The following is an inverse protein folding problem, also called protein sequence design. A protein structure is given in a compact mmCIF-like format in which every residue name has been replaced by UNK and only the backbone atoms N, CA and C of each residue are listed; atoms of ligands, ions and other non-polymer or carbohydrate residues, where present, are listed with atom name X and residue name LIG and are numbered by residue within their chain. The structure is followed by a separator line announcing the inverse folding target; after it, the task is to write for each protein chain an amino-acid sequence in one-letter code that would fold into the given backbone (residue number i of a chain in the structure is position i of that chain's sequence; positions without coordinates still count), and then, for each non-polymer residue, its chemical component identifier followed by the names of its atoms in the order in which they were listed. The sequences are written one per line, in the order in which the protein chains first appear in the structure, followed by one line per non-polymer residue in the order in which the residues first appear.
data_IF_725045147045
#
_entry.id   IF_725045147045
#
_cell.length_a   1.000
_cell.length_b   1.000
_cell.length_c   1.000
_cell.angle_alpha   90.00
_cell.angle_beta   90.00
_cell.angle_gamma   90.00
#
_symmetry.space_group_name_H-M   'P 1'
#
loop_
_entity.id
_entity.type
_entity.pdbx_description
1 polymer ?
#
# COMPACT_ATOMS: atom_id res chain seq x y z
N UNK A 1 23.57 31.38 -21.54
CA UNK A 1 23.49 31.92 -22.84
C UNK A 1 24.74 32.14 -23.60
N UNK A 2 25.38 31.38 -23.83
CA UNK A 2 26.67 30.90 -25.00
C UNK A 2 26.87 31.13 -26.19
N UNK A 3 27.15 32.62 -27.29
CA UNK A 3 27.14 32.36 -28.47
C UNK A 3 28.03 32.23 -28.97
N UNK A 4 28.33 30.98 -29.62
CA UNK A 4 29.82 30.86 -30.35
C UNK A 4 30.55 31.84 -30.76
N UNK A 5 30.50 33.05 -30.97
CA UNK A 5 30.89 34.49 -31.54
C UNK A 5 32.41 34.56 -30.83
N UNK A 6 33.38 35.48 -31.97
CA UNK A 6 34.74 35.55 -31.54
C UNK A 6 33.93 37.17 -30.18
N UNK A 7 34.40 37.04 -29.14
CA UNK A 7 34.45 38.16 -28.36
C UNK A 7 32.68 38.23 -27.87
N UNK A 8 32.09 37.39 -28.09
CA UNK A 8 30.66 37.82 -27.77
C UNK A 8 29.92 38.55 -28.71
N UNK A 9 30.52 38.25 -30.05
CA UNK A 9 29.90 39.29 -31.11
C UNK A 9 30.38 40.89 -30.81
N UNK A 10 28.92 41.24 -30.63
CA UNK A 10 28.54 42.59 -30.08
C UNK A 10 29.29 43.46 -28.97
N UNK A 11 29.79 42.29 -28.30
CA UNK A 11 29.96 42.30 -26.89
C UNK A 11 31.28 42.67 -26.86
N UNK A 12 32.54 42.62 -27.59
CA UNK A 12 33.53 43.21 -27.38
C UNK A 12 34.30 43.09 -29.04
N UNK A 13 35.55 43.66 -28.88
CA UNK A 13 36.24 44.01 -30.01
C UNK A 13 38.09 43.08 -30.28
N UNK A 14 38.15 42.03 -30.40
CA UNK A 14 39.35 41.34 -30.76
C UNK A 14 40.59 41.81 -31.24
N UNK A 15 41.06 42.18 -30.07
CA UNK A 15 42.38 43.14 -30.63
C UNK A 15 43.81 42.27 -30.06
N UNK A 16 44.93 41.85 -31.20
CA UNK A 16 45.87 40.80 -31.37
C UNK A 16 45.53 39.58 -30.24
N UNK A 17 44.52 38.51 -30.92
CA UNK A 17 44.09 37.83 -30.24
C UNK A 17 43.86 37.29 -28.99
N UNK A 18 43.38 39.06 -27.89
CA UNK A 18 42.70 38.89 -26.69
C UNK A 18 41.49 40.13 -26.91
N UNK A 19 40.16 39.19 -26.71
CA UNK A 19 38.92 40.55 -26.50
C UNK A 19 39.43 41.37 -25.58
N UNK A 20 38.51 42.39 -26.14
CA UNK A 20 38.48 44.10 -25.12
C UNK A 20 37.35 44.11 -24.93
N UNK A 21 36.29 44.13 -23.77
CA UNK A 21 34.55 44.03 -23.66
C UNK A 21 34.14 45.21 -23.97
N UNK A 22 32.91 45.18 -23.98
CA UNK A 22 32.05 46.73 -23.72
C UNK A 22 32.29 46.73 -22.20
N UNK A 23 31.82 47.32 -21.84
CA UNK A 23 31.46 48.28 -19.89
C UNK A 23 30.48 47.06 -19.55
N UNK A 24 29.46 46.72 -20.64
CA UNK A 24 28.49 46.21 -19.68
C UNK A 24 29.08 44.29 -19.87
N UNK A 25 29.87 44.13 -20.38
CA UNK A 25 30.58 42.53 -20.69
C UNK A 25 31.63 41.96 -19.38
N UNK A 26 32.14 41.12 -19.47
CA UNK A 26 32.82 40.21 -18.81
C UNK A 26 34.17 38.98 -19.46
N UNK A 27 34.81 38.50 -19.04
CA UNK A 27 34.82 37.25 -19.37
C UNK A 27 36.00 37.42 -20.31
N UNK A 28 36.67 36.39 -20.90
CA UNK A 28 38.08 36.44 -21.75
C UNK A 28 37.79 36.70 -22.96
N UNK A 29 36.54 35.84 -23.55
CA UNK A 29 35.49 36.02 -24.61
C UNK A 29 34.32 36.66 -24.59
N UNK A 30 34.49 38.10 -23.68
CA UNK A 30 32.93 38.47 -23.74
C UNK A 30 31.91 38.29 -23.42
N UNK A 31 31.99 36.62 -22.95
CA UNK A 31 30.70 36.18 -22.69
C UNK A 31 29.53 36.43 -21.83
N UNK A 32 30.42 37.19 -20.31
CA UNK A 32 29.00 37.57 -19.32
C UNK A 32 28.79 38.66 -18.75
N UNK A 33 27.46 39.25 -18.84
CA UNK A 33 26.84 40.37 -18.60
C UNK A 33 27.41 40.79 -17.39
N UNK A 34 27.72 42.35 -17.17
CA UNK A 34 28.22 42.74 -15.82
C UNK A 34 27.34 43.08 -14.83
N UNK A 35 25.92 42.59 -15.20
CA UNK A 35 24.36 43.34 -15.07
C UNK A 35 24.01 41.94 -14.11
N UNK A 36 23.42 41.90 -12.92
CA UNK A 36 22.68 41.23 -12.43
C UNK A 36 21.15 41.17 -12.99
N UNK A 37 20.69 41.71 -14.25
CA UNK A 37 19.50 41.99 -13.94
C UNK A 37 18.47 40.55 -14.72
N UNK A 38 19.11 39.69 -15.44
CA UNK A 38 18.57 38.54 -15.78
C UNK A 38 18.23 37.70 -14.49
N UNK A 39 19.09 38.27 -13.22
CA UNK A 39 18.67 37.04 -12.00
C UNK A 39 17.64 37.94 -10.90
N UNK A 40 17.23 39.09 -11.66
CA UNK A 40 16.37 39.42 -10.21
C UNK A 40 14.59 39.13 -10.42
N UNK A 41 14.59 38.49 -9.43
CA UNK A 41 13.35 38.09 -9.11
C UNK A 41 12.46 38.91 -8.18
N UNK A 42 11.39 39.27 -7.88
CA UNK A 42 10.72 40.00 -6.83
C UNK A 42 11.51 41.21 -6.17
N UNK A 43 12.07 41.69 -6.98
CA UNK A 43 13.20 42.60 -6.45
C UNK A 43 14.43 41.91 -5.70
N UNK A 44 14.51 40.86 -5.52
CA UNK A 44 15.93 40.46 -4.65
C UNK A 44 16.86 39.86 -6.08
N UNK A 45 17.57 39.22 -6.21
CA UNK A 45 18.72 38.44 -6.58
C UNK A 45 18.56 36.77 -6.71
N UNK A 46 18.13 36.30 -7.34
CA UNK A 46 18.26 34.57 -7.07
C UNK A 46 17.52 34.19 -5.78
N UNK A 47 16.35 34.87 -5.05
CA UNK A 47 15.36 35.02 -4.47
C UNK A 47 16.22 34.91 -2.96
N UNK A 48 17.19 35.94 -3.14
CA UNK A 48 18.25 35.47 -1.31
C UNK A 48 18.79 34.11 -1.29
N UNK A 49 18.73 33.01 -2.13
CA UNK A 49 18.52 32.09 -2.27
C UNK A 49 19.80 31.31 -3.12
N UNK A 50 20.59 32.37 -3.71
CA UNK A 50 21.82 31.66 -4.67
C UNK A 50 22.44 32.91 -5.10
N UNK A 51 23.62 32.94 -5.77
CA UNK A 51 24.07 33.98 -6.14
C UNK A 51 24.05 34.22 -7.66
N UNK A 52 24.16 35.04 -8.50
CA UNK A 52 24.26 35.46 -9.90
C UNK A 52 25.47 35.14 -10.66
N UNK A 53 25.77 34.41 -11.65
CA UNK A 53 27.01 33.91 -12.24
C UNK A 53 26.49 34.29 -13.24
N UNK A 54 26.83 35.02 -14.26
CA UNK A 54 26.83 35.57 -15.38
C UNK A 54 25.51 35.75 -16.35
N UNK A 55 24.67 35.99 -15.26
CA UNK A 55 23.76 36.20 -15.90
C UNK A 55 22.30 34.66 -15.78
N UNK A 56 22.81 34.21 -14.70
CA UNK A 56 21.82 32.81 -14.53
C UNK A 56 22.45 32.78 -12.91
N UNK A 57 21.53 32.03 -12.33
CA UNK A 57 21.40 32.30 -10.71
C UNK A 57 21.63 30.67 -10.21
N UNK A 58 22.84 30.56 -9.44
CA UNK A 58 23.47 29.71 -8.78
C UNK A 58 22.99 29.56 -7.51
N UNK A 59 21.82 28.54 -7.29
CA UNK A 59 21.06 28.24 -6.16
C UNK A 59 22.26 27.68 -4.55
N UNK A 60 21.51 27.65 -3.68
CA UNK A 60 22.11 27.00 -2.54
C UNK A 60 21.57 26.22 -2.13
N UNK A 61 22.29 24.95 -1.81
CA UNK A 61 21.40 23.65 -0.92
C UNK A 61 20.19 23.43 -1.05
N UNK A 62 19.65 23.05 -1.55
CA UNK A 62 18.04 23.31 -1.08
C UNK A 62 17.04 24.01 -1.59
N UNK A 63 17.88 24.99 -2.76
CA UNK A 63 16.69 25.74 -3.52
C UNK A 63 17.15 25.53 -5.21
N UNK A 64 15.94 25.56 -5.68
CA UNK A 64 15.93 25.43 -7.23
C UNK A 64 14.79 26.39 -7.89
N UNK A 65 14.64 26.57 -9.34
CA UNK A 65 14.32 27.41 -9.81
C UNK A 65 14.85 28.47 -11.06
N UNK A 66 14.64 29.12 -11.73
CA UNK A 66 15.54 30.12 -12.83
C UNK A 66 16.14 30.92 -11.60
N UNK A 67 14.97 31.50 -10.25
CA UNK A 67 15.68 32.40 -9.50
C UNK A 67 15.71 31.67 -8.43
N UNK A 68 15.52 30.53 -7.90
CA UNK A 68 15.79 29.82 -6.67
C UNK A 68 14.58 29.67 -6.12
N UNK A 69 13.70 30.44 -6.54
CA UNK A 69 12.52 30.25 -5.99
C UNK A 69 11.82 29.43 -4.86
N UNK A 70 12.23 28.38 -5.33
CA UNK A 70 11.00 26.86 -5.06
C UNK A 70 12.64 26.62 -3.47
N UNK A 71 11.82 26.30 -2.70
CA UNK A 71 12.76 25.71 -1.43
C UNK A 71 12.50 24.26 -0.97
N UNK A 72 13.04 23.36 -1.51
CA UNK A 72 13.32 22.14 -1.00
C UNK A 72 13.20 21.63 0.61
N UNK A 73 13.88 22.45 1.12
CA UNK A 73 14.60 22.43 2.56
C UNK A 73 13.37 22.82 3.79
N UNK A 74 12.48 23.86 3.60
CA UNK A 74 12.22 24.53 3.97
C UNK A 74 10.54 24.43 5.21
N UNK A 75 9.98 23.52 4.32
CA UNK A 75 8.68 23.35 4.65
C UNK A 75 7.89 22.23 3.91
N UNK A 76 6.84 21.22 4.27
CA UNK A 76 6.18 19.98 4.07
C UNK A 76 5.29 20.74 2.53
N UNK A 77 5.25 19.62 2.04
CA UNK A 77 5.97 18.45 1.78
C UNK A 77 5.98 18.31 -0.18
N UNK A 78 7.20 18.02 0.06
CA UNK A 78 7.60 17.99 -1.86
C UNK A 78 6.52 16.40 -2.61
N UNK A 79 6.30 15.68 -1.79
CA UNK A 79 5.04 14.23 -2.17
C UNK A 79 4.33 15.11 -2.35
N UNK A 80 3.65 16.13 -1.81
CA UNK A 80 1.85 16.70 -1.79
C UNK A 80 1.92 17.67 -3.53
N UNK A 81 3.03 17.75 -4.33
CA UNK A 81 3.10 18.46 -5.48
C UNK A 81 2.64 17.69 -6.33
N UNK A 82 0.81 17.94 -7.06
CA UNK A 82 1.21 17.00 -7.97
C UNK A 82 1.60 16.49 -9.58
N UNK A 83 2.11 17.44 -9.79
CA UNK A 83 3.30 17.43 -10.79
C UNK A 83 4.11 16.46 -10.56
N UNK A 84 5.21 16.28 -9.37
CA UNK A 84 6.17 15.10 -9.12
C UNK A 84 5.32 14.01 -9.07
N UNK A 85 3.93 13.85 -8.05
CA UNK A 85 3.16 12.54 -8.19
C UNK A 85 3.28 12.10 -9.89
N UNK A 86 2.33 12.61 -11.01
CA UNK A 86 2.14 12.17 -11.89
C UNK A 86 3.88 11.66 -12.83
N UNK A 87 4.62 12.42 -12.62
CA UNK A 87 5.60 11.91 -13.10
C UNK A 87 6.39 10.58 -12.30
N UNK A 88 5.83 10.46 -10.69
CA UNK A 88 5.97 8.78 -10.55
C UNK A 88 5.21 8.06 -11.21
N UNK A 89 4.01 8.32 -11.11
CA UNK A 89 3.02 7.18 -11.91
C UNK A 89 3.60 7.44 -13.11
N UNK A 90 3.35 8.26 -14.25
CA UNK A 90 4.67 7.90 -15.41
C UNK A 90 5.81 7.28 -15.58
N UNK A 91 6.17 7.07 -14.75
CA UNK A 91 8.01 6.65 -14.57
C UNK A 91 7.59 4.78 -14.48
N UNK A 92 6.40 4.30 -13.33
CA UNK A 92 6.13 2.57 -13.42
C UNK A 92 5.13 2.70 -15.18
N UNK A 93 4.70 3.50 -15.64
CA UNK A 93 3.68 3.30 -16.83
C UNK A 93 5.44 2.62 -17.99
N UNK A 94 6.34 2.71 -18.27
CA UNK A 94 7.39 2.81 -18.98
C UNK A 94 7.40 3.23 -19.98
N UNK A 95 6.40 4.45 -20.24
CA UNK A 95 5.98 5.24 -21.62
C UNK A 95 6.44 6.80 -21.35
N UNK A 96 7.83 6.65 -21.94
CA UNK A 96 9.01 7.96 -21.46
C UNK A 96 7.94 9.13 -22.43
N UNK A 97 7.34 8.63 -23.20
CA UNK A 97 6.67 9.59 -24.38
C UNK A 97 5.17 10.18 -23.97
N UNK A 98 4.86 9.65 -22.52
CA UNK A 98 3.19 9.98 -21.94
C UNK A 98 3.83 10.97 -21.00
N UNK A 99 4.84 11.09 -20.33
CA UNK A 99 5.36 12.14 -19.49
C UNK A 99 5.29 13.33 -19.92
N UNK A 100 4.59 14.29 -18.66
CA UNK A 100 4.93 15.42 -18.58
C UNK A 100 6.21 16.20 -19.01
N UNK A 101 6.28 17.27 -19.93
CA UNK A 101 8.28 17.23 -20.42
C UNK A 101 8.52 18.44 -19.36
N UNK A 102 7.81 19.05 -17.90
CA UNK A 102 8.67 19.45 -16.72
C UNK A 102 8.97 18.08 -16.17
N UNK A 103 8.96 16.84 -16.14
CA UNK A 103 9.41 15.98 -14.83
C UNK A 103 11.11 15.82 -15.45
N UNK A 104 11.71 15.85 -13.62
CA UNK A 104 12.94 15.46 -13.66
C UNK A 104 13.74 14.22 -14.18
N UNK A 105 14.85 13.91 -14.56
CA UNK A 105 15.23 12.65 -14.64
C UNK A 105 15.07 11.56 -13.56
N UNK A 106 14.20 11.11 -14.49
CA UNK A 106 13.76 9.35 -13.69
C UNK A 106 14.89 8.51 -13.75
N UNK A 107 15.04 8.12 -12.47
CA UNK A 107 15.67 6.63 -11.95
C UNK A 107 14.93 5.13 -12.04
N UNK A 108 14.88 4.82 -11.95
CA UNK A 108 14.18 3.25 -11.49
C UNK A 108 14.64 2.10 -10.42
N UNK A 109 14.71 2.80 -9.65
CA UNK A 109 15.64 1.85 -8.59
C UNK A 109 14.64 0.35 -7.80
N UNK A 110 15.46 -1.05 -7.52
CA UNK A 110 14.78 -1.50 -6.71
C UNK A 110 14.10 -1.56 -5.22
N UNK A 111 15.51 -0.74 -4.75
CA UNK A 111 15.18 -0.21 -3.20
C UNK A 111 16.17 1.09 -3.15
N UNK A 112 15.26 2.04 -1.94
CA UNK A 112 15.54 3.07 -1.53
C UNK A 112 15.97 3.22 -0.28
N UNK A 113 16.94 2.00 0.65
CA UNK A 113 17.32 1.74 1.37
C UNK A 113 18.35 2.39 2.08
N UNK A 114 19.16 3.78 1.24
CA UNK A 114 20.27 4.05 2.25
C UNK A 114 19.54 5.76 2.09
N UNK A 115 18.35 6.54 2.16
CA UNK A 115 17.41 6.92 2.22
C UNK A 115 16.85 7.78 3.75
N UNK A 116 16.73 8.44 4.46
CA UNK A 116 16.16 8.68 5.93
C UNK A 116 14.72 8.70 5.42
N UNK A 117 13.80 7.60 6.26
CA UNK A 117 12.97 7.58 5.91
C UNK A 117 11.90 8.76 5.86
N UNK A 118 11.95 10.07 6.08
CA UNK A 118 11.39 11.20 6.63
C UNK A 118 11.41 12.12 5.17
N UNK A 119 12.43 11.67 4.74
CA UNK A 119 12.27 12.16 3.29
C UNK A 119 11.74 11.52 1.50
N UNK A 120 11.35 9.91 1.78
CA UNK A 120 10.33 9.20 1.26
C UNK A 120 9.35 9.82 0.57
N UNK A 121 8.62 9.98 -0.75
CA UNK A 121 6.99 10.24 -0.40
C UNK A 121 6.51 8.58 -1.25
N UNK A 122 5.36 8.68 -0.49
CA UNK A 122 4.60 7.32 -0.38
C UNK A 122 3.25 8.34 -0.87
N UNK A 123 2.60 7.20 -2.35
CA UNK A 123 1.08 7.70 -3.19
C UNK A 123 0.35 6.47 -3.10
N UNK A 124 -0.92 6.38 -3.42
CA UNK A 124 -1.58 5.40 -3.40
C UNK A 124 -1.97 5.51 -5.03
N UNK A 125 -1.72 4.34 -5.80
CA UNK A 125 -2.53 4.26 -7.21
C UNK A 125 -3.73 3.77 -7.36
N UNK A 126 -4.19 3.79 -8.70
CA UNK A 126 -5.33 3.44 -8.94
C UNK A 126 -5.44 2.39 -8.43
N UNK A 127 -4.71 1.07 -8.36
CA UNK A 127 -5.15 -0.31 -8.09
C UNK A 127 -4.84 -0.67 -6.19
N UNK A 128 -4.64 0.67 -5.72
CA UNK A 128 -4.68 0.24 -4.09
C UNK A 128 -3.24 0.07 -3.69
N UNK A 129 -2.18 -0.07 -4.06
CA UNK A 129 -1.16 -0.20 -4.20
C UNK A 129 0.04 1.20 -3.63
N UNK A 130 0.77 0.67 -2.67
CA UNK A 130 1.69 1.81 -2.38
C UNK A 130 2.80 2.19 -3.38
N UNK A 131 3.11 3.41 -4.05
CA UNK A 131 4.28 3.49 -4.72
C UNK A 131 4.75 4.28 -3.52
N UNK A 132 6.91 4.25 -3.74
CA UNK A 132 7.76 5.02 -3.18
C UNK A 132 8.17 5.40 -4.25
N UNK A 133 8.54 6.88 -3.73
CA UNK A 133 9.57 7.65 -4.57
C UNK A 133 10.15 8.74 -3.40
N UNK A 134 11.53 9.51 -3.76
CA UNK A 134 12.38 10.11 -3.76
C UNK A 134 12.94 10.94 -4.84
N UNK A 135 12.97 12.29 -4.26
CA UNK A 135 13.95 13.15 -5.05
C UNK A 135 15.20 13.86 -4.49
N UNK A 136 16.06 13.35 -5.79
CA UNK A 136 17.47 13.99 -5.02
C UNK A 136 17.99 15.15 -5.75
N UNK A 137 18.97 16.16 -5.20
CA UNK A 137 19.02 17.03 -5.91
C UNK A 137 21.10 16.73 -6.34
N UNK A 138 21.41 16.88 -7.45
CA UNK A 138 22.76 17.09 -7.82
C UNK A 138 23.37 18.16 -8.48
N UNK A 139 24.71 18.88 -8.27
CA UNK A 139 25.10 19.86 -8.53
C UNK A 139 25.02 20.41 -9.81
N UNK A 140 24.11 19.49 -10.92
CA UNK A 140 24.08 19.68 -12.12
C UNK A 140 22.33 19.55 -12.20
N UNK A 141 21.49 18.43 -11.61
CA UNK A 141 20.25 18.21 -11.80
C UNK A 141 19.36 17.43 -10.40
N UNK A 142 17.93 17.71 -10.85
CA UNK A 142 16.97 17.26 -9.95
C UNK A 142 16.82 16.08 -10.91
N UNK A 143 17.37 14.36 -9.92
CA UNK A 143 16.99 13.36 -10.37
C UNK A 143 15.69 12.54 -9.39
N UNK A 144 14.92 12.14 -9.92
CA UNK A 144 13.45 11.56 -9.35
C UNK A 144 14.18 9.86 -9.57
N UNK A 145 14.25 9.49 -7.75
CA UNK A 145 14.09 8.18 -8.06
C UNK A 145 12.91 6.85 -7.68
N UNK A 146 12.44 6.26 -8.28
CA UNK A 146 10.80 5.70 -8.23
C UNK A 146 11.49 4.36 -7.95
N UNK A 147 10.62 3.82 -7.13
CA UNK A 147 11.06 2.19 -6.78
C UNK A 147 10.08 1.52 -7.76
N UNK A 148 11.05 0.41 -8.08
CA UNK A 148 10.26 -0.64 -9.08
C UNK A 148 8.53 -1.29 -8.70
N UNK A 149 9.17 -1.78 -7.16
CA UNK A 149 7.58 -2.71 -6.97
C UNK A 149 7.55 -2.04 -5.83
N UNK A 150 5.97 -1.38 -5.93
CA UNK A 150 4.88 -0.88 -5.38
C UNK A 150 4.33 -1.98 -4.64
N UNK A 151 3.82 -1.54 -3.30
CA UNK A 151 3.95 -2.41 -1.49
C UNK A 151 1.81 -2.70 -1.79
N UNK A 152 1.46 -3.65 -2.10
CA UNK A 152 0.09 -4.15 -2.29
C UNK A 152 -0.40 -4.54 -1.05
N UNK A 153 -1.78 -4.33 -0.69
CA UNK A 153 -2.50 -4.65 0.57
C UNK A 153 -2.39 -6.05 0.02
N UNK A 154 -2.46 -7.25 0.71
CA UNK A 154 -2.90 -8.56 0.04
C UNK A 154 -4.59 -9.00 0.40
N UNK A 155 -4.83 -9.25 -0.83
CA UNK A 155 -5.97 -9.17 -1.52
C UNK A 155 -6.68 -10.69 -0.85
N UNK A 156 -7.30 -10.02 0.53
CA UNK A 156 -7.57 -10.87 1.66
C UNK A 156 -8.83 -11.71 0.68
N UNK A 157 -8.45 -13.30 0.44
CA UNK A 157 -9.07 -14.40 -0.13
C UNK A 157 -10.72 -14.62 0.68
N UNK A 158 -11.75 -13.60 0.41
CA UNK A 158 -13.03 -13.65 1.54
C UNK A 158 -13.14 -15.21 1.11
N UNK A 159 -13.70 -15.71 0.23
CA UNK A 159 -14.01 -17.18 -0.34
C UNK A 159 -13.68 -18.14 0.36
N UNK A 160 -12.10 -17.73 0.88
CA UNK A 160 -11.50 -18.85 1.36
C UNK A 160 -11.47 -18.89 3.09
N UNK A 161 -12.05 -17.78 3.76
CA UNK A 161 -12.32 -17.53 4.91
C UNK A 161 -13.06 -17.99 5.49
N UNK A 162 -14.34 -17.85 4.36
CA UNK A 162 -16.22 -17.83 4.19
C UNK A 162 -16.09 -19.75 4.58
N UNK A 163 -14.98 -20.14 3.68
CA UNK A 163 -15.23 -21.72 3.80
C UNK A 163 -15.06 -22.47 4.64
N UNK A 164 -13.68 -21.57 5.31
CA UNK A 164 -13.01 -22.19 6.60
C UNK A 164 -13.97 -22.20 7.38
N UNK A 165 -14.49 -21.12 7.51
CA UNK A 165 -15.17 -20.77 9.16
C UNK A 165 -16.57 -21.79 8.86
N UNK A 166 -17.18 -21.81 7.74
CA UNK A 166 -18.50 -22.69 7.75
C UNK A 166 -17.80 -23.94 7.84
N UNK A 167 -17.06 -24.51 7.14
CA UNK A 167 -16.18 -25.86 7.13
C UNK A 167 -16.24 -26.37 8.72
N UNK A 168 -15.15 -25.26 9.47
CA UNK A 168 -15.19 -25.95 10.92
C UNK A 168 -16.42 -25.84 12.15
N UNK A 169 -17.34 -24.89 11.45
CA UNK A 169 -18.85 -24.96 12.30
C UNK A 169 -19.35 -26.31 12.15
N UNK A 170 -19.50 -26.94 10.71
CA UNK A 170 -20.20 -27.91 10.16
C UNK A 170 -19.29 -29.18 11.03
N UNK A 171 -17.92 -29.58 11.07
CA UNK A 171 -17.09 -30.25 12.04
C UNK A 171 -17.88 -30.69 13.34
N UNK A 172 -17.64 -29.74 13.78
CA UNK A 172 -17.69 -29.01 15.38
C UNK A 172 -19.07 -29.58 15.45
N UNK A 173 -20.22 -29.29 14.65
CA UNK A 173 -21.81 -29.75 15.30
C UNK A 173 -21.77 -31.01 14.77
N UNK A 174 -21.14 -31.90 14.25
CA UNK A 174 -21.12 -32.85 13.53
C UNK A 174 -20.51 -33.90 14.74
N UNK A 175 -19.26 -33.22 15.26
CA UNK A 175 -18.45 -33.59 16.65
C UNK A 175 -19.45 -34.10 17.81
N UNK A 176 -20.06 -32.93 18.10
CA UNK A 176 -21.29 -32.93 19.11
C UNK A 176 -22.22 -33.78 18.91
N UNK A 177 -22.61 -34.08 17.95
CA UNK A 177 -23.89 -34.91 17.74
C UNK A 177 -23.52 -36.29 17.66
N UNK A 178 -22.36 -36.82 17.14
CA UNK A 178 -21.74 -37.88 17.47
C UNK A 178 -21.46 -38.22 19.12
N UNK A 179 -20.98 -36.96 19.52
CA UNK A 179 -20.50 -37.31 21.04
C UNK A 179 -21.90 -37.64 22.08
N UNK A 180 -23.12 -36.55 21.29
CA UNK A 180 -24.02 -36.80 22.17
C UNK A 180 -24.82 -38.15 21.96
N UNK A 181 -24.53 -38.91 20.31
CA UNK A 181 -25.62 -40.16 20.47
C UNK A 181 -24.64 -41.36 20.74
N UNK A 182 -23.24 -41.34 21.13
CA UNK A 182 -22.35 -41.96 21.81
C UNK A 182 -22.73 -42.37 23.48
N UNK A 183 -23.26 -41.17 23.72
CA UNK A 183 -23.52 -40.84 25.07
C UNK A 183 -24.27 -41.53 25.48
N UNK A 184 -25.67 -40.74 24.45
CA UNK A 184 -27.06 -41.65 24.69
C UNK A 184 -27.13 -43.26 24.53
N UNK A 185 -26.24 -43.77 23.29
CA UNK A 185 -26.22 -45.24 23.06
C UNK A 185 -25.94 -46.19 24.50
N UNK A 186 -24.80 -45.40 25.26
CA UNK A 186 -24.05 -45.75 26.18
C UNK A 186 -24.86 -46.11 27.47
N UNK A 187 -25.46 -44.70 27.92
CA UNK A 187 -26.60 -44.98 28.36
C UNK A 187 -27.66 -46.03 28.35
N UNK A 188 -28.55 -45.84 27.69
CA UNK A 188 -29.44 -46.53 26.80
C UNK A 188 -28.94 -47.89 26.93
N UNK A 189 -27.84 -48.51 26.48
CA UNK A 189 -27.08 -49.88 26.69
C UNK A 189 -27.46 -50.42 28.19
N UNK A 190 -26.71 -49.24 28.95
CA UNK A 190 -27.07 -49.25 30.62
C UNK A 190 -27.71 -49.71 31.36
N UNK A 191 -28.78 -48.85 30.67
CA UNK A 191 -30.29 -48.96 31.34
C UNK A 191 -30.85 -50.50 30.91
N UNK A 192 -30.96 -50.47 29.57
CA UNK A 192 -31.50 -51.84 29.07
C UNK A 192 -31.11 -53.08 29.61
N UNK A 193 -29.44 -53.17 30.14
CA UNK A 193 -29.17 -54.18 30.75
C UNK A 193 -29.37 -54.86 32.14
N UNK A 194 -30.09 -52.96 32.81
CA UNK A 194 -30.41 -53.40 34.32
C UNK A 194 -32.45 -53.39 34.58
N UNK A 195 -32.55 -53.42 33.30
CA UNK A 195 -34.19 -53.56 33.23
C UNK A 195 -34.10 -54.79 32.58
N UNK A 196 -33.52 -55.84 32.03
CA UNK A 196 -33.41 -56.95 31.61
C UNK A 196 -33.18 -57.98 33.23
N UNK A 197 -32.13 -57.52 33.47
CA UNK A 197 -32.10 -58.67 34.85
C UNK A 197 -33.35 -57.98 35.69
N UNK A 198 -33.76 -56.54 36.32
CA UNK A 198 -34.95 -56.44 36.59
C UNK A 198 -36.62 -57.26 36.53
N UNK A 199 -36.35 -57.54 34.92
CA UNK A 199 -37.79 -57.81 34.34
C UNK A 199 -37.38 -59.44 34.95
N UNK A 200 -35.57 -60.21 34.50
CA UNK A 200 -35.67 -61.98 34.61
C UNK A 200 -36.14 -61.89 36.38
N UNK A 201 -35.23 -61.08 37.16
CA UNK A 201 -35.87 -61.53 38.56
C UNK A 201 -37.24 -61.03 39.22
N UNK A 202 -38.26 -59.97 38.48
CA UNK A 202 -39.80 -60.39 38.70
C UNK A 202 -40.58 -61.67 37.72
N UNK A 203 -40.06 -61.71 36.74
CA UNK A 203 -40.48 -63.35 35.93
C UNK A 203 -40.19 -64.53 37.17
N UNK A 204 -39.38 -64.20 38.19
CA UNK A 204 -38.84 -65.59 38.82
C UNK A 204 -39.55 -65.25 40.29
N UNK A 205 -40.48 -64.47 40.45
CA UNK A 205 -41.20 -64.17 41.65
C UNK A 205 -42.45 -64.40 41.29
N UNK A 206 -42.49 -65.67 42.07
CA UNK A 206 -44.20 -65.80 41.97
C UNK A 206 -44.86 -65.41 42.42
N UNK A 207 -46.27 -64.78 41.57
CA UNK A 207 -47.23 -63.67 42.44
C UNK A 207 -47.93 -64.81 43.03
N UNK A 208 -47.78 -65.10 44.56
CA UNK A 208 -49.12 -66.07 45.10
C UNK A 208 -50.58 -65.01 45.40
N UNK A 209 -50.66 -64.01 45.25
CA UNK A 209 -52.14 -63.69 44.97
C UNK A 209 -53.01 -63.51 43.47
N UNK A 210 -52.33 -63.91 42.53
CA UNK A 210 -52.77 -63.70 40.67
C UNK A 210 -53.62 -65.24 40.55
N UNK A 211 -55.29 -65.11 40.84
CA UNK A 211 -56.01 -66.10 40.92
C UNK A 211 -56.83 -65.88 39.05
N UNK A 212 -56.22 -66.30 38.88
CA UNK A 212 -57.08 -66.35 36.97
C UNK A 212 -58.43 -66.13 37.12
N UNK A 213 -59.40 -65.86 36.61
CA UNK A 213 -60.47 -65.26 36.02
C UNK A 213 -60.90 -66.64 35.59
N UNK A 214 -61.93 -67.18 36.27
CA UNK A 214 -62.48 -68.60 35.81
C UNK A 214 -63.91 -67.77 35.38
N UNK A 215 -63.84 -67.94 33.72
CA UNK A 215 -65.56 -67.86 33.43
C UNK A 215 -66.39 -68.62 33.27
N UNK A 216 -67.42 -68.97 34.61
CA UNK A 216 -68.36 -69.76 34.49
C UNK A 216 -69.60 -68.80 33.77
N UNK A 217 -69.95 -69.81 32.39
CA UNK A 217 -70.90 -69.09 31.57
C UNK A 217 -71.68 -70.15 32.18
N UNK A 218 -73.32 -69.98 32.78
CA UNK A 218 -74.64 -70.15 32.97
C UNK A 218 -75.26 -70.25 31.62
N UNK A 219 -75.61 -70.89 31.06
CA UNK A 219 -76.42 -70.67 29.87
C UNK A 219 -78.08 -71.55 30.25
N UNK A 220 -78.74 -70.09 29.91
CA UNK A 220 -80.19 -69.81 31.14
C UNK A 220 -81.10 -71.00 30.03
N UNK A 221 -80.97 -71.73 29.48
CA UNK A 221 -81.98 -72.45 28.56
C UNK A 221 -82.53 -73.40 29.29
N UNK A 222 -81.68 -74.17 30.06
CA UNK A 222 -82.16 -75.44 30.88
C UNK A 222 -81.97 -75.56 32.31
N UNK A 223 -83.28 -74.31 32.81
CA UNK A 223 -83.65 -74.19 33.66
C UNK A 223 -85.20 -74.99 33.48
N UNK A 224 -85.26 -76.57 33.85
CA UNK A 224 -86.74 -76.75 34.35
C UNK A 224 -86.64 -77.93 35.08
N UNK A 225 -86.79 -77.54 36.40
CA UNK A 225 -87.12 -78.82 37.38
C UNK A 225 -86.60 -79.37 37.42
#
# INVERSE_FOLDING_TARGET
YFRKEVCGGTHGNCVCGKCVCEPEYTGTTCECPTSNLSCIYEETVCNNAGSCDCGECRCKKGYIGIHCENCFLCDNTVCDIPQYQACAECAMKNKKDECPESCPEIKLVNTLDNIDRSDICTITQADGCLMTFHIMTTDASIVMLVRKTSTCPESVNAMAITVGVFGAVVVVGILLILMWKICITIFDRIKYSRFQEDMKKLAQRDNSFYEGASAIYRDPIFDTD
#
